data_IF_623955063801
#
_entry.id   IF_623955063801
#
_cell.length_a   1.000
_cell.length_b   1.000
_cell.length_c   1.000
_cell.angle_alpha   90.00
_cell.angle_beta   90.00
_cell.angle_gamma   90.00
#
_symmetry.space_group_name_H-M   'P 1'
#
loop_
_entity.id
_entity.type
_entity.pdbx_description
1 polymer ?
#
# COMPACT_ATOMS: atom_id res chain seq x y z
N UNK A 1 -5.28 -16.17 3.90
CA UNK A 1 -3.55 -16.15 4.08
C UNK A 1 -3.64 -15.72 5.44
N UNK A 2 -2.97 -16.98 6.25
CA UNK A 2 -3.20 -16.70 7.62
C UNK A 2 -1.68 -15.84 8.03
N UNK A 3 -1.90 -14.40 8.39
CA UNK A 3 -0.61 -13.64 8.81
C UNK A 3 -0.18 -14.45 9.75
N UNK A 4 0.86 -14.60 9.89
CA UNK A 4 1.93 -15.04 11.44
C UNK A 4 2.44 -13.59 11.70
N UNK A 5 2.04 -13.10 12.58
CA UNK A 5 2.55 -12.09 13.41
C UNK A 5 4.29 -12.21 13.13
N UNK A 6 4.81 -13.26 13.34
CA UNK A 6 5.88 -13.49 14.32
C UNK A 6 6.51 -13.46 12.65
N UNK A 7 6.36 -13.61 11.63
CA UNK A 7 7.15 -13.42 10.00
C UNK A 7 7.15 -11.87 9.82
N UNK A 8 8.27 -11.43 9.47
CA UNK A 8 8.70 -10.51 8.54
C UNK A 8 8.03 -10.35 7.40
N UNK A 9 7.15 -9.34 6.71
CA UNK A 9 6.97 -9.47 5.90
C UNK A 9 7.85 -9.56 4.63
N UNK A 10 7.49 -10.42 3.89
CA UNK A 10 8.25 -11.05 2.37
C UNK A 10 7.80 -10.47 1.38
N UNK A 11 6.40 -9.98 1.34
CA UNK A 11 6.46 -9.09 0.29
C UNK A 11 5.18 -8.32 0.13
N UNK A 12 5.62 -6.56 -0.26
CA UNK A 12 5.21 -5.51 0.42
C UNK A 12 4.56 -4.98 -0.77
N UNK A 13 3.38 -4.86 -0.86
CA UNK A 13 2.88 -3.92 -1.98
C UNK A 13 2.28 -2.47 -1.54
N UNK A 14 3.17 -1.72 -2.38
CA UNK A 14 3.26 -0.21 -2.74
C UNK A 14 2.13 0.30 -3.39
N UNK A 15 1.49 1.28 -2.90
CA UNK A 15 0.42 2.18 -3.47
C UNK A 15 0.68 3.48 -3.84
N UNK A 16 0.96 4.04 -5.06
CA UNK A 16 1.61 5.49 -5.10
C UNK A 16 1.02 6.26 -6.57
N UNK A 17 1.67 6.99 -6.91
CA UNK A 17 0.91 7.68 -8.12
C UNK A 17 2.02 7.93 -9.44
N UNK A 18 1.52 7.63 -10.42
CA UNK A 18 2.03 7.81 -11.65
C UNK A 18 2.16 9.35 -12.03
N UNK A 19 2.26 10.36 -11.72
CA UNK A 19 2.26 11.40 -11.87
C UNK A 19 4.00 11.82 -11.93
N UNK A 20 4.31 12.34 -13.14
CA UNK A 20 5.78 12.88 -13.40
C UNK A 20 5.65 14.02 -13.19
N UNK A 21 4.90 15.05 -12.73
CA UNK A 21 4.32 16.75 -12.71
C UNK A 21 4.43 16.65 -11.09
N UNK A 22 4.32 15.63 -10.48
CA UNK A 22 4.07 16.36 -8.88
C UNK A 22 5.32 16.43 -8.28
N UNK A 23 5.19 17.17 -7.08
CA UNK A 23 6.32 17.67 -6.57
C UNK A 23 7.40 16.58 -6.27
N UNK A 24 8.50 16.90 -6.81
CA UNK A 24 9.98 16.10 -6.60
C UNK A 24 10.01 15.40 -5.56
N UNK A 25 9.38 15.92 -4.46
CA UNK A 25 9.67 15.09 -2.53
C UNK A 25 9.25 13.72 -2.57
N UNK A 26 8.08 13.67 -3.56
CA UNK A 26 7.34 12.37 -3.55
C UNK A 26 8.45 11.31 -4.44
N UNK A 27 8.65 11.76 -5.29
CA UNK A 27 9.69 10.73 -6.08
C UNK A 27 10.67 10.40 -5.70
N UNK A 28 11.40 11.17 -4.77
CA UNK A 28 12.88 11.27 -3.72
C UNK A 28 12.24 10.27 -3.03
N UNK A 29 11.15 10.42 -2.26
CA UNK A 29 10.21 9.18 -0.89
C UNK A 29 10.43 7.78 -1.66
N UNK A 30 9.47 7.76 -2.74
CA UNK A 30 9.57 6.32 -3.59
C UNK A 30 10.76 5.70 -3.54
N UNK A 31 12.01 6.48 -4.35
CA UNK A 31 12.67 6.02 -4.61
C UNK A 31 13.40 5.50 -3.47
N UNK A 32 13.18 6.10 -2.30
CA UNK A 32 14.31 5.98 -1.22
C UNK A 32 13.44 4.50 -0.52
N UNK A 33 12.22 4.06 -0.38
CA UNK A 33 10.98 3.55 0.09
C UNK A 33 11.72 1.82 -0.52
N UNK A 34 12.10 2.14 -1.79
CA UNK A 34 12.08 0.95 -2.54
C UNK A 34 13.24 0.09 -2.47
N UNK A 35 14.53 1.04 -2.18
CA UNK A 35 15.87 0.98 -1.64
C UNK A 35 16.23 -0.23 -0.59
N UNK A 36 15.30 0.92 0.48
CA UNK A 36 15.22 0.01 2.11
C UNK A 36 14.30 -1.24 1.94
N UNK A 37 13.35 -1.16 1.31
CA UNK A 37 12.48 -2.54 0.86
C UNK A 37 13.08 -3.35 0.67
N UNK A 38 13.88 -3.02 -0.44
CA UNK A 38 15.00 -4.42 -1.26
C UNK A 38 15.94 -4.77 -0.33
N UNK A 39 16.60 -3.71 0.55
CA UNK A 39 18.15 -4.01 1.78
C UNK A 39 17.29 -4.83 2.51
N UNK A 40 15.94 -4.35 3.04
CA UNK A 40 15.19 -5.39 3.89
C UNK A 40 14.73 -6.82 3.50
N UNK A 41 15.41 -7.25 2.14
CA UNK A 41 14.67 -8.49 1.43
C UNK A 41 13.11 -8.66 1.30
N UNK A 42 12.53 -7.71 1.10
CA UNK A 42 11.50 -7.69 0.82
C UNK A 42 11.45 -7.66 -0.90
N UNK A 43 10.23 -8.52 -1.32
CA UNK A 43 9.60 -8.49 -2.85
C UNK A 43 8.43 -7.30 -2.71
N UNK A 44 8.84 -6.04 -3.52
CA UNK A 44 7.82 -5.37 -3.91
C UNK A 44 6.90 -5.51 -4.93
N UNK A 45 5.69 -5.34 -4.52
CA UNK A 45 4.13 -5.02 -5.62
C UNK A 45 3.79 -3.90 -5.52
N UNK A 46 3.96 -3.45 -6.95
CA UNK A 46 3.16 -2.54 -7.47
C UNK A 46 2.57 -2.48 -8.84
N UNK A 47 1.91 -1.14 -9.09
CA UNK A 47 1.29 -1.08 -10.38
C UNK A 47 2.21 -1.22 -11.66
N UNK A 48 3.00 -1.42 -11.48
CA UNK A 48 3.64 -1.43 -12.75
C UNK A 48 3.91 -0.22 -14.15
N UNK A 49 4.19 0.70 -14.09
CA UNK A 49 4.33 1.50 -13.67
C UNK A 49 5.59 2.10 -13.89
N UNK A 50 6.28 3.15 -15.24
CA UNK A 50 7.40 3.45 -15.13
C UNK A 50 7.91 5.02 -14.98
N UNK A 51 6.44 5.14 -14.65
CA UNK A 51 6.66 7.17 -14.37
C UNK A 51 6.48 7.63 -13.18
N UNK A 52 6.42 8.60 -12.21
CA UNK A 52 6.71 9.13 -11.23
C UNK A 52 7.03 8.71 -9.97
N UNK A 53 6.27 8.44 -9.19
CA UNK A 53 6.38 7.48 -7.70
C UNK A 53 6.78 6.27 -8.08
N UNK A 54 5.83 5.31 -9.03
CA UNK A 54 5.97 4.21 -9.44
C UNK A 54 7.54 3.94 -9.92
N UNK A 55 7.60 4.43 -10.97
CA UNK A 55 8.88 4.26 -11.69
C UNK A 55 10.46 4.24 -10.58
N UNK A 56 10.05 5.60 -9.71
CA UNK A 56 11.21 5.64 -8.52
C UNK A 56 11.37 4.93 -7.71
N UNK A 57 10.17 3.95 -7.31
CA UNK A 57 9.51 3.51 -6.25
C UNK A 57 10.90 1.72 -7.10
N UNK A 58 10.42 1.47 -7.79
CA UNK A 58 10.92 0.38 -9.03
C UNK A 58 12.67 0.40 -8.96
N UNK A 59 12.71 1.85 -9.72
CA UNK A 59 14.31 1.93 -9.89
C UNK A 59 15.39 1.94 -7.99
N UNK A 60 14.48 2.25 -7.32
CA UNK A 60 15.13 2.53 -6.05
C UNK A 60 15.48 0.62 -5.68
N UNK A 61 14.20 -0.17 -6.19
CA UNK A 61 14.68 -1.02 -5.17
C UNK A 61 15.94 -1.87 -6.09
N UNK A 62 15.68 -1.83 -7.19
CA UNK A 62 16.81 -2.79 -8.57
C UNK A 62 17.88 -2.03 -8.65
N UNK A 63 18.30 -0.77 -8.13
CA UNK A 63 19.58 0.11 -7.39
C UNK A 63 20.36 -1.15 -6.36
N UNK A 64 19.57 -1.33 -5.59
CA UNK A 64 19.77 -2.71 -4.61
C UNK A 64 19.49 -3.87 -4.61
N UNK A 65 19.86 -4.76 -5.90
CA UNK A 65 19.58 -5.88 -6.00
C UNK A 65 17.96 -6.07 -5.93
N UNK A 66 16.62 -5.43 -5.19
CA UNK A 66 15.72 -6.13 -5.02
C UNK A 66 14.97 -7.03 -6.11
N UNK A 67 14.15 -7.41 -5.60
CA UNK A 67 12.79 -8.11 -6.80
C UNK A 67 11.70 -7.12 -6.46
N UNK A 68 11.26 -6.61 -7.40
CA UNK A 68 10.08 -6.22 -8.09
C UNK A 68 9.13 -6.48 -9.07
N UNK A 69 7.83 -6.62 -8.67
CA UNK A 69 6.70 -7.65 -9.12
C UNK A 69 5.51 -6.42 -9.83
N UNK A 70 5.44 -6.05 -11.39
CA UNK A 70 4.30 -5.28 -11.64
C UNK A 70 3.35 -5.65 -11.99
N UNK A 71 2.35 -5.30 -11.37
CA UNK A 71 1.05 -5.74 -11.89
C UNK A 71 -0.20 -4.38 -12.82
N UNK A 72 0.05 -4.47 -14.46
CA UNK A 72 -0.76 -3.77 -15.24
C UNK A 72 -1.56 -4.28 -15.73
N UNK A 73 -2.70 -3.44 -16.05
CA UNK A 73 -3.64 -3.73 -17.67
C UNK A 73 -3.10 -3.83 -18.75
N UNK A 74 -3.32 -4.87 -19.67
CA UNK A 74 -3.33 -4.68 -21.11
C UNK A 74 -2.97 -3.12 -21.58
N UNK A 75 -4.48 -2.46 -21.69
CA UNK A 75 -4.60 -1.53 -22.34
C UNK A 75 -3.35 -0.35 -21.83
N UNK A 76 -2.77 -0.65 -21.28
CA UNK A 76 -1.82 0.48 -19.74
C UNK A 76 -0.46 0.22 -20.48
N UNK A 77 -0.65 -1.30 -20.66
CA UNK A 77 1.02 -1.54 -21.59
C UNK A 77 0.90 -1.05 -22.83
N UNK A 78 -0.20 -0.86 -23.66
CA UNK A 78 -0.20 -0.60 -25.29
C UNK A 78 -0.44 0.60 -25.48
N UNK A 79 -0.55 1.52 -24.24
CA UNK A 79 0.27 3.44 -23.80
C UNK A 79 1.70 3.29 -23.71
N UNK A 80 2.60 1.89 -23.77
CA UNK A 80 3.72 2.40 -23.04
C UNK A 80 3.99 2.54 -21.60
N UNK A 81 3.32 2.85 -20.60
CA UNK A 81 3.37 2.76 -19.36
C UNK A 81 3.94 2.08 -18.77
N UNK A 82 3.99 0.88 -18.55
CA UNK A 82 4.99 -0.05 -17.98
C UNK A 82 5.86 -0.31 -17.91
N UNK A 83 6.73 -1.09 -16.79
CA UNK A 83 8.50 -0.75 -16.24
C UNK A 83 8.84 -1.78 -17.15
N UNK A 84 9.60 -1.99 -18.03
CA UNK A 84 10.19 -3.55 -18.87
C UNK A 84 11.61 -3.64 -17.67
N UNK A 85 12.10 -3.22 -16.69
CA UNK A 85 13.12 -3.24 -16.71
C UNK A 85 13.15 -4.16 -15.19
N UNK A 86 11.99 -4.41 -14.49
CA UNK A 86 11.50 -4.94 -13.34
C UNK A 86 11.89 -6.39 -13.58
N UNK A 87 11.48 -7.28 -12.26
CA UNK A 87 12.14 -8.52 -12.11
C UNK A 87 10.98 -9.16 -13.02
N UNK A 88 9.63 -8.86 -13.07
CA UNK A 88 8.35 -9.98 -13.09
C UNK A 88 7.43 -8.63 -13.76
N UNK A 89 6.63 -8.75 -14.69
CA UNK A 89 5.39 -7.87 -15.14
C UNK A 89 4.30 -8.26 -15.72
N UNK A 90 3.34 -8.65 -14.86
CA UNK A 90 1.79 -9.36 -14.77
C UNK A 90 1.05 -8.59 -15.63
N UNK A 91 0.70 -8.97 -16.88
CA UNK A 91 -0.64 -8.43 -17.74
C UNK A 91 -1.79 -9.14 -16.68
N UNK A 92 -2.74 -8.09 -16.83
CA UNK A 92 -4.33 -8.61 -16.28
C UNK A 92 -4.86 -7.75 -17.35
N UNK A 93 -6.39 -8.41 -17.49
CA UNK A 93 -7.59 -7.90 -18.27
C UNK A 93 -8.26 -6.83 -18.04
N UNK A 94 -8.09 -5.97 -16.67
CA UNK A 94 -8.37 -5.26 -15.82
C UNK A 94 -8.57 -4.62 -14.78
N UNK A 95 -8.90 -3.24 -14.40
CA UNK A 95 -8.50 -2.73 -13.05
C UNK A 95 -8.56 -3.47 -11.47
N UNK A 96 -9.54 -4.23 -11.86
CA UNK A 96 -9.97 -5.05 -10.59
C UNK A 96 -9.25 -6.16 -10.39
N UNK A 97 -9.15 -6.71 -11.09
CA UNK A 97 -7.56 -7.93 -11.60
C UNK A 97 -6.46 -7.72 -10.98
N UNK A 98 -5.87 -6.59 -11.45
CA UNK A 98 -4.79 -5.83 -11.22
C UNK A 98 -4.78 -5.35 -9.68
N UNK A 99 -6.00 -4.74 -8.88
CA UNK A 99 -6.07 -4.70 -7.71
C UNK A 99 -5.74 -5.71 -6.86
N UNK A 100 -6.71 -6.82 -6.63
CA UNK A 100 -6.76 -7.98 -6.35
C UNK A 100 -5.40 -8.77 -6.80
N UNK A 101 -4.98 -9.08 -7.62
CA UNK A 101 -3.51 -8.70 -8.14
C UNK A 101 -2.49 -8.59 -7.23
N UNK A 102 -2.59 -7.40 -6.90
CA UNK A 102 -1.36 -6.61 -6.08
C UNK A 102 -1.80 -7.05 -4.64
N UNK A 103 -3.45 -6.85 -4.52
CA UNK A 103 -2.93 -7.19 -2.75
C UNK A 103 -3.18 -8.72 -2.39
N UNK A 104 -3.16 -9.60 -3.30
CA UNK A 104 -3.21 -11.34 -2.75
C UNK A 104 -1.98 -11.41 -2.79
N UNK A 105 -0.90 -10.83 -3.31
CA UNK A 105 0.43 -11.15 -3.24
C UNK A 105 1.29 -10.67 -2.36
N UNK A 106 0.78 -10.09 -1.56
CA UNK A 106 0.95 -8.90 -0.60
C UNK A 106 0.99 -9.46 0.59
N UNK A 107 2.02 -9.46 1.71
CA UNK A 107 1.51 -9.63 3.00
C UNK A 107 1.51 -8.27 3.82
N UNK A 108 1.89 -7.42 3.26
CA UNK A 108 1.92 -5.54 3.55
C UNK A 108 1.48 -4.99 2.84
N UNK A 109 0.64 -3.61 3.20
CA UNK A 109 0.48 -2.64 2.22
C UNK A 109 1.24 -1.03 2.90
N UNK A 110 2.01 -0.91 1.94
CA UNK A 110 2.45 0.80 2.02
C UNK A 110 1.62 1.40 1.00
N UNK A 111 1.17 2.82 1.61
CA UNK A 111 0.83 3.72 0.71
C UNK A 111 1.59 5.09 1.13
N UNK A 112 2.00 5.64 -0.56
CA UNK A 112 2.78 7.06 -0.40
C UNK A 112 1.62 8.00 -1.05
N UNK A 113 2.43 9.22 -0.95
CA UNK A 113 1.30 10.07 -1.51
C UNK A 113 1.19 9.94 -2.93
N UNK A 114 -0.25 9.87 -3.12
CA UNK A 114 -0.90 9.64 -5.16
C UNK A 114 -2.27 10.19 -4.90
N UNK A 115 -2.62 10.02 -6.41
CA UNK A 115 -4.30 10.29 -6.49
C UNK A 115 -4.43 9.15 -6.40
N UNK A 116 -6.44 9.57 -7.14
CA UNK A 116 -7.94 8.91 -7.07
C UNK A 116 -7.31 7.19 -6.63
N UNK A 117 -6.59 7.07 -7.91
CA UNK A 117 -6.18 4.97 -7.60
C UNK A 117 -5.69 4.99 -6.59
N UNK A 118 -4.24 5.74 -6.05
CA UNK A 118 -3.68 5.73 -4.71
C UNK A 118 -4.91 5.74 -3.72
N UNK A 119 -5.77 6.47 -3.73
CA UNK A 119 -7.07 6.46 -2.44
C UNK A 119 -8.16 5.71 -2.00
N UNK A 120 -8.22 4.59 -4.07
CA UNK A 120 -9.23 4.08 -4.32
C UNK A 120 -8.56 2.44 -3.68
N UNK A 121 -7.36 1.94 -3.92
CA UNK A 121 -6.44 1.02 -3.66
C UNK A 121 -6.18 0.83 -1.80
N UNK A 122 -6.10 1.86 -1.43
CA UNK A 122 -5.59 2.47 0.10
C UNK A 122 -7.31 1.74 0.65
N UNK A 123 -8.25 2.36 0.64
CA UNK A 123 -9.66 2.28 0.84
C UNK A 123 -9.75 0.76 1.02
N UNK A 124 -9.67 0.21 -0.81
CA UNK A 124 -10.09 -1.22 -0.90
C UNK A 124 -9.17 -1.90 0.20
N UNK A 125 -8.01 -1.59 0.64
CA UNK A 125 -7.11 -2.67 1.42
C UNK A 125 -7.66 -1.85 2.86
N UNK A 126 -7.71 -1.41 3.36
CA UNK A 126 -8.63 -0.57 4.81
C UNK A 126 -10.00 -1.22 4.88
N UNK A 127 -10.89 -1.21 3.68
CA UNK A 127 -11.94 -1.89 3.65
C UNK A 127 -11.85 -3.72 4.00
N UNK A 128 -11.17 -4.20 3.46
CA UNK A 128 -10.89 -5.98 3.27
C UNK A 128 -10.51 -6.26 4.59
N UNK A 129 -9.73 -5.48 5.26
CA UNK A 129 -8.85 -5.49 6.67
C UNK A 129 -10.21 -5.21 7.49
N UNK A 130 -10.85 -3.96 7.68
CA UNK A 130 -12.28 -4.09 8.65
C UNK A 130 -13.03 -5.54 8.36
N UNK A 131 -13.01 -6.00 7.46
CA UNK A 131 -13.85 -7.02 7.39
C UNK A 131 -13.06 -8.57 7.54
N UNK A 132 -12.28 -8.71 8.17
CA UNK A 132 -11.08 -9.86 8.59
C UNK A 132 -10.58 -10.42 7.48
N UNK A 133 -10.50 -10.27 5.91
CA UNK A 133 -10.37 -10.81 4.71
C UNK A 133 -8.76 -10.30 4.62
N UNK A 134 -8.55 -9.30 4.56
CA UNK A 134 -6.76 -8.41 4.74
C UNK A 134 -6.18 -8.57 6.09
N UNK A 135 -5.48 -9.50 6.87
CA UNK A 135 -5.16 -8.97 8.33
C UNK A 135 -3.66 -8.70 8.09
N UNK A 136 -2.76 -8.30 6.89
CA UNK A 136 -1.41 -7.90 6.84
C UNK A 136 -1.56 -6.26 7.42
N UNK A 137 -0.13 -5.60 7.91
CA UNK A 137 0.29 -4.62 8.23
C UNK A 137 -0.49 -3.64 6.83
N UNK A 138 -1.12 -2.35 7.13
CA UNK A 138 -1.29 -1.10 6.49
C UNK A 138 -0.38 0.13 6.75
N UNK A 139 0.74 0.75 6.27
CA UNK A 139 1.22 1.80 6.38
C UNK A 139 1.55 2.93 5.60
N UNK A 140 0.76 4.13 6.26
CA UNK A 140 0.69 5.42 5.67
C UNK A 140 1.96 6.37 5.80
N UNK A 141 2.41 6.19 4.35
CA UNK A 141 3.60 7.51 4.96
C UNK A 141 3.23 9.15 4.58
N UNK A 142 3.27 9.58 5.10
CA UNK A 142 2.67 10.97 5.44
C UNK A 142 3.46 12.53 5.46
N UNK A 143 4.32 12.05 4.35
CA UNK A 143 5.10 12.91 3.89
C UNK A 143 4.55 14.15 3.85
N UNK A 144 5.18 15.18 4.39
CA UNK A 144 5.04 16.53 4.56
C UNK A 144 3.49 16.40 4.77
N UNK A 145 2.96 15.75 5.67
CA UNK A 145 1.75 15.81 5.83
C UNK A 145 -0.19 16.05 4.95
N UNK A 146 0.61 15.12 3.64
CA UNK A 146 -0.27 14.88 2.40
C UNK A 146 -1.10 14.15 2.81
N UNK A 147 -1.27 13.25 3.61
CA UNK A 147 -2.72 12.74 4.16
C UNK A 147 -3.31 13.03 5.70
N UNK A 148 -2.91 14.56 5.70
CA UNK A 148 -3.55 14.58 7.29
C UNK A 148 -5.05 14.85 7.02
N UNK A 149 -5.39 15.45 5.63
CA UNK A 149 -6.82 16.04 5.45
C UNK A 149 -7.39 14.20 5.62
N UNK A 150 -7.44 13.13 5.19
CA UNK A 150 -7.76 11.90 5.03
C UNK A 150 -7.65 11.45 6.18
N UNK A 151 -6.93 11.64 7.10
CA UNK A 151 -6.55 11.29 8.24
C UNK A 151 -7.70 11.93 9.38
N UNK A 152 -7.72 13.06 9.25
CA UNK A 152 -8.84 13.51 9.63
C UNK A 152 -10.21 13.57 9.31
N UNK A 153 -10.52 13.08 7.95
CA UNK A 153 -11.49 12.39 7.83
C UNK A 153 -12.01 10.88 8.23
N UNK A 154 -11.19 9.88 8.92
CA UNK A 154 -11.08 8.78 9.22
C UNK A 154 -11.41 9.07 11.01
N UNK A 155 -10.53 9.59 11.29
CA UNK A 155 -10.78 10.25 12.53
C UNK A 155 -12.08 10.80 13.14
N UNK A 156 -12.86 11.46 12.16
CA UNK A 156 -14.15 12.42 11.92
C UNK A 156 -15.23 10.92 11.70
N UNK A 157 -14.93 10.08 11.00
CA UNK A 157 -15.69 9.11 11.09
C UNK A 157 -16.23 7.56 12.34
N UNK A 158 -14.61 7.72 12.67
CA UNK A 158 -14.99 6.92 14.11
C UNK A 158 -15.62 7.82 15.04
N UNK A 159 -15.29 9.28 15.47
CA UNK A 159 -15.76 10.07 16.26
C UNK A 159 -17.46 10.12 15.73
N UNK A 160 -17.99 10.21 14.81
CA UNK A 160 -19.19 10.14 14.52
C UNK A 160 -19.75 8.59 14.01
N UNK A 161 -19.03 7.71 14.60
CA UNK A 161 -19.90 6.06 14.57
C UNK A 161 -20.22 5.69 13.05
N UNK A 162 -19.65 6.27 12.17
CA UNK A 162 -19.46 5.34 11.03
C UNK A 162 -18.15 4.58 10.80
N UNK A 163 -17.65 4.12 11.53
CA UNK A 163 -16.11 3.38 12.45
C UNK A 163 -15.96 3.18 13.56
N UNK A 164 -16.40 1.91 13.68
CA UNK A 164 -15.66 1.45 15.39
C UNK A 164 -14.21 1.91 15.28
N UNK A 165 -13.64 2.18 17.23
CA UNK A 165 -12.73 2.90 17.48
C UNK A 165 -11.53 1.93 17.31
N UNK A 166 -11.86 0.62 17.13
CA UNK A 166 -10.75 -0.19 16.95
C UNK A 166 -10.12 -0.02 15.32
N UNK A 167 -11.04 0.21 14.23
CA UNK A 167 -10.91 0.32 13.32
C UNK A 167 -9.51 1.79 13.30
N UNK A 168 -9.35 2.54 14.37
CA UNK A 168 -7.89 3.34 14.08
C UNK A 168 -7.02 2.37 14.33
N UNK A 169 -7.20 1.80 14.59
CA UNK A 169 -5.63 0.72 14.79
C UNK A 169 -5.57 0.11 13.42
N UNK A 170 -6.27 -0.13 12.44
CA UNK A 170 -6.34 -0.62 11.03
C UNK A 170 -4.59 -0.81 10.14
N UNK A 171 -4.22 0.98 10.74
CA UNK A 171 -3.14 1.10 9.51
C UNK A 171 -1.94 1.61 10.95
N UNK A 172 -0.70 2.15 10.42
CA UNK A 172 0.10 2.94 11.42
C UNK A 172 0.31 4.17 10.23
N UNK A 173 0.72 5.05 10.65
CA UNK A 173 1.25 6.31 10.47
C UNK A 173 3.09 6.70 10.34
N UNK A 174 3.47 6.96 9.56
CA UNK A 174 4.62 7.38 9.84
C UNK A 174 4.64 8.56 8.79
N UNK A 175 5.88 9.83 8.75
CA UNK A 175 6.51 10.59 8.30
C UNK A 175 7.67 10.11 7.42
N UNK A 176 8.32 9.41 7.49
CA UNK A 176 8.96 9.40 6.47
C UNK A 176 9.46 7.35 6.19
N UNK A 177 9.97 7.49 4.77
CA UNK A 177 10.34 5.74 4.61
C UNK A 177 10.96 5.37 5.20
N UNK A 178 12.11 5.39 5.82
CA UNK A 178 12.67 4.95 7.04
C UNK A 178 11.97 4.17 7.82
N UNK A 179 10.97 5.31 8.46
CA UNK A 179 10.35 4.23 9.82
C UNK A 179 9.21 2.92 8.74
N UNK A 180 9.30 2.98 7.70
CA UNK A 180 8.53 1.82 7.06
C UNK A 180 8.79 0.49 7.71
N UNK A 181 9.88 0.22 7.31
CA UNK A 181 10.50 -1.38 7.99
C UNK A 181 10.39 -1.80 9.39
N UNK A 182 10.71 -0.72 9.94
CA UNK A 182 10.48 -0.72 11.49
C UNK A 182 9.19 -1.33 11.84
N UNK A 183 8.58 -0.10 10.99
CA UNK A 183 6.41 -0.24 11.62
C UNK A 183 5.83 -1.48 10.99
N UNK A 184 6.67 -1.83 9.97
CA UNK A 184 5.93 -3.69 9.36
C UNK A 184 6.21 -4.15 10.36
N UNK A 185 7.73 -4.43 11.06
CA UNK A 185 8.32 -5.30 12.26
C UNK A 185 7.31 -5.29 13.18
N UNK A 186 7.11 -4.12 13.66
CA UNK A 186 6.47 -3.55 15.01
C UNK A 186 4.58 -3.91 14.77
N UNK A 187 4.59 -3.88 13.43
CA UNK A 187 2.36 -3.84 13.34
C UNK A 187 1.73 -4.97 13.95
N UNK A 188 0.85 -4.35 15.10
CA UNK A 188 -0.11 -5.34 15.68
C UNK A 188 -0.33 -6.41 14.79
N UNK A 189 -0.61 -7.46 14.76
CA UNK A 189 -1.13 -8.79 14.61
C UNK A 189 -2.83 -8.45 14.47
N UNK A 190 -3.66 -8.55 13.69
CA UNK A 190 -4.98 -8.17 13.41
C UNK A 190 -6.13 -9.48 12.64
N UNK A 191 -7.21 -9.79 13.34
CA UNK A 191 -7.77 -10.85 13.28
C UNK A 191 -9.30 -10.94 12.59
N UNK A 192 -9.43 -12.46 12.03
CA UNK A 192 -10.26 -12.56 11.11
C UNK A 192 -11.43 -12.05 11.80
N UNK A 193 -11.82 -12.14 13.35
CA UNK A 193 -13.22 -12.05 13.76
C UNK A 193 -13.27 -10.15 13.95
N UNK A 194 -12.18 -9.31 13.58
CA UNK A 194 -12.56 -7.84 13.27
C UNK A 194 -14.38 -8.03 12.53
N UNK A 195 -14.79 -9.03 11.41
CA UNK A 195 -16.21 -9.15 11.28
C UNK A 195 -17.42 -8.87 12.16
N UNK A 196 -16.84 -9.32 13.45
CA UNK A 196 -17.95 -9.40 14.59
C UNK A 196 -18.16 -7.50 15.13
N UNK A 197 -17.29 -6.36 14.76
CA UNK A 197 -17.42 -5.34 14.87
C UNK A 197 -17.01 -4.12 13.49
N UNK A 198 -17.37 -4.90 12.45
CA UNK A 198 -17.31 -4.27 10.92
C UNK A 198 -18.54 -3.09 11.15
N UNK A 199 -19.79 -3.87 11.38
CA UNK A 199 -20.56 -2.70 11.75
C UNK A 199 -21.31 -2.60 12.47
N UNK A 200 -21.62 -0.95 12.85
CA UNK A 200 -22.19 -0.84 14.53
C UNK A 200 -23.19 -0.89 14.27
N UNK A 201 -24.11 -1.75 15.16
CA UNK A 201 -25.51 -1.87 15.44
C UNK A 201 -26.13 -0.84 16.13
N UNK A 202 -27.06 0.19 16.08
CA UNK A 202 -28.07 0.97 17.01
C UNK A 202 -28.57 0.53 18.06
N UNK A 203 -28.97 0.41 19.19
CA UNK A 203 -29.52 -0.30 20.29
C UNK A 203 -30.51 -0.66 19.60
N UNK A 204 -31.09 -2.26 20.18
CA UNK A 204 -32.23 -3.14 19.72
C UNK A 204 -33.10 -2.54 20.43
#
# INVERSE_FOLDING_TARGET
>A
MNHDPAKKPHSVCVYCASSGVADPIHRQVARRLGGLLAQAGCTIIYGGGKAGSMGALADGALEHDGRVIGVIPKFMLELEWGHRGISELHEVEDMRTRKHGMLTRASAVVALAGGCGTFEELMEAITLKRLGIYLGPIIIVNTGGYYDPLLEQFARSIRERFMDERHGQMWQVVAEPEEVVPALEAAPGWDERSIEFAALHGPR
#
